data_IF_707446758811
#
_entry.id   IF_707446758811
#
_cell.length_a   1.000
_cell.length_b   1.000
_cell.length_c   1.000
_cell.angle_alpha   90.00
_cell.angle_beta   90.00
_cell.angle_gamma   90.00
#
_symmetry.space_group_name_H-M   'P 1'
#
loop_
_entity.id
_entity.type
_entity.pdbx_description
1 polymer ?
#
# COMPACT_ATOMS: atom_id res chain seq x y z
N UNK A 1 -30.62 32.83 34.03
CA UNK A 1 -29.65 33.43 32.74
C UNK A 1 -28.65 32.62 32.83
N UNK A 2 -27.71 32.12 32.06
CA UNK A 2 -27.70 31.88 30.66
C UNK A 2 -27.33 30.63 30.63
N UNK A 3 -28.17 29.94 29.33
CA UNK A 3 -27.98 28.89 28.72
C UNK A 3 -27.34 28.76 27.48
N UNK A 4 -26.28 28.69 27.85
CA UNK A 4 -25.35 28.46 26.23
C UNK A 4 -25.80 27.98 25.22
N UNK A 5 -26.46 28.55 23.93
CA UNK A 5 -27.27 27.95 22.99
C UNK A 5 -26.41 27.22 22.13
N UNK A 6 -26.55 25.57 22.31
CA UNK A 6 -25.42 25.00 21.01
C UNK A 6 -26.42 25.71 19.82
N UNK A 7 -25.27 26.46 19.18
CA UNK A 7 -26.09 26.34 17.81
C UNK A 7 -26.52 25.88 16.75
N UNK A 8 -27.41 25.59 16.09
CA UNK A 8 -27.98 24.81 15.32
C UNK A 8 -27.21 25.09 13.66
N UNK A 9 -25.77 23.76 13.94
CA UNK A 9 -24.74 23.79 12.71
C UNK A 9 -26.50 23.50 11.42
N UNK A 10 -26.91 24.59 10.72
CA UNK A 10 -27.04 24.01 9.26
C UNK A 10 -25.66 23.39 8.76
N UNK A 11 -26.02 22.60 7.96
CA UNK A 11 -25.04 22.12 7.15
C UNK A 11 -24.61 22.59 5.85
N UNK A 12 -25.22 23.29 5.37
CA UNK A 12 -25.31 24.44 4.47
C UNK A 12 -23.88 25.28 5.25
N UNK A 13 -22.35 24.70 3.99
CA UNK A 13 -21.48 25.61 4.59
C UNK A 13 -20.49 25.05 5.51
N UNK A 14 -21.07 23.72 6.24
CA UNK A 14 -20.23 23.13 6.79
C UNK A 14 -18.93 22.41 6.07
N UNK A 15 -19.50 21.65 5.03
CA UNK A 15 -18.21 20.89 4.43
C UNK A 15 -17.10 21.74 3.93
N UNK A 16 -17.39 23.38 3.39
CA UNK A 16 -16.43 24.49 2.77
C UNK A 16 -15.58 24.80 3.56
N UNK A 17 -16.05 24.95 5.17
CA UNK A 17 -15.65 25.31 5.70
C UNK A 17 -14.12 24.06 6.76
N UNK A 18 -14.76 22.98 6.37
CA UNK A 18 -13.73 21.63 7.01
C UNK A 18 -12.78 21.31 5.97
N UNK A 19 -12.97 21.66 4.70
CA UNK A 19 -12.12 21.29 3.43
C UNK A 19 -11.23 22.60 3.19
N UNK A 20 -11.32 24.00 3.79
CA UNK A 20 -10.72 24.76 4.25
C UNK A 20 -9.57 24.94 5.11
N UNK A 21 -10.02 24.61 6.45
CA UNK A 21 -9.41 24.04 7.66
C UNK A 21 -8.17 23.43 7.50
N UNK A 22 -9.12 22.14 6.50
CA UNK A 22 -8.06 21.11 6.42
C UNK A 22 -6.26 21.54 5.49
N UNK A 23 -7.11 22.24 4.49
CA UNK A 23 -6.33 23.31 3.54
C UNK A 23 -5.41 23.69 4.19
N UNK A 24 -5.41 24.21 4.88
CA UNK A 24 -4.75 24.85 6.45
C UNK A 24 -3.45 24.17 7.11
N UNK A 25 -3.61 23.34 7.35
CA UNK A 25 -3.15 22.09 8.32
C UNK A 25 -1.89 21.17 7.01
N UNK A 26 -2.02 21.14 6.07
CA UNK A 26 -1.33 20.07 5.17
C UNK A 26 -1.50 20.84 3.90
N UNK A 27 0.26 20.76 3.24
CA UNK A 27 0.67 21.15 1.90
C UNK A 27 -0.02 20.42 1.17
N UNK A 28 -0.32 18.70 1.71
CA UNK A 28 -1.38 17.96 0.80
C UNK A 28 -2.51 18.85 0.03
N UNK A 29 -2.21 18.68 -1.39
CA UNK A 29 -3.88 18.60 -2.32
C UNK A 29 -5.32 18.12 -1.41
N UNK A 30 -6.28 19.16 -1.03
CA UNK A 30 -7.54 18.33 -0.63
C UNK A 30 -7.93 19.13 -1.36
N UNK A 31 -9.49 18.22 -1.46
CA UNK A 31 -10.44 18.43 -2.98
C UNK A 31 -11.74 17.73 -1.56
N UNK A 32 -12.96 17.47 -1.85
CA UNK A 32 -14.35 17.37 -1.28
C UNK A 32 -13.99 15.98 -0.82
N UNK A 33 -13.49 15.36 -2.78
CA UNK A 33 -13.74 13.92 -2.54
C UNK A 33 -13.16 13.00 -1.12
N UNK A 34 -11.48 14.18 -0.94
CA UNK A 34 -10.91 13.64 0.21
C UNK A 34 -11.46 13.24 1.54
N UNK A 35 -12.44 14.31 1.83
CA UNK A 35 -13.01 14.19 2.81
C UNK A 35 -13.52 13.47 3.17
N UNK A 36 -14.81 13.29 1.79
CA UNK A 36 -15.95 11.84 1.71
C UNK A 36 -15.52 10.90 1.93
N UNK A 37 -14.36 10.75 1.47
CA UNK A 37 -13.44 8.89 1.57
C UNK A 37 -13.17 8.93 2.88
N UNK A 38 -12.89 9.57 3.53
CA UNK A 38 -12.31 9.65 5.09
C UNK A 38 -13.53 8.88 6.01
N UNK A 39 -14.18 10.13 5.50
CA UNK A 39 -15.55 9.92 6.05
C UNK A 39 -17.03 8.57 5.74
N UNK A 40 -16.31 8.23 4.05
CA UNK A 40 -16.70 6.77 3.84
C UNK A 40 -16.27 5.42 4.38
N UNK A 41 -15.39 6.11 4.59
CA UNK A 41 -14.53 5.12 5.41
C UNK A 41 -14.60 4.82 7.09
N UNK A 42 -14.81 5.53 7.79
CA UNK A 42 -15.33 5.52 8.84
C UNK A 42 -16.54 4.59 8.97
N UNK A 43 -17.30 4.78 7.97
CA UNK A 43 -18.51 4.03 7.68
C UNK A 43 -18.37 2.34 8.01
N UNK A 44 -17.08 1.98 7.77
CA UNK A 44 -16.67 0.64 7.56
C UNK A 44 -15.87 0.34 8.80
N UNK A 45 -15.29 1.21 9.12
CA UNK A 45 -14.64 0.70 10.49
C UNK A 45 -13.93 1.76 11.30
N UNK A 46 -13.25 1.46 12.57
CA UNK A 46 -12.77 2.28 13.88
C UNK A 46 -11.36 2.44 13.58
N UNK A 47 -10.75 1.46 13.02
CA UNK A 47 -9.36 0.89 13.28
C UNK A 47 -8.95 2.51 12.59
N UNK A 48 -8.22 2.97 12.86
CA UNK A 48 -7.09 4.51 12.05
C UNK A 48 -6.56 3.84 10.67
N UNK A 49 -5.38 2.72 10.84
CA UNK A 49 -4.77 1.85 9.78
C UNK A 49 -5.76 1.45 8.71
N UNK A 50 -6.64 1.08 9.24
CA UNK A 50 -8.36 0.52 8.27
C UNK A 50 -8.62 1.67 7.62
N UNK A 51 -8.85 2.94 8.25
CA UNK A 51 -9.54 4.35 7.85
C UNK A 51 -7.97 4.52 6.23
N UNK A 52 -7.01 4.72 6.90
CA UNK A 52 -5.98 5.41 6.00
C UNK A 52 -6.36 3.91 4.59
N UNK A 53 -6.40 2.74 4.63
CA UNK A 53 -6.41 1.97 3.70
C UNK A 53 -7.85 1.82 2.72
N UNK A 54 -8.63 2.25 3.29
CA UNK A 54 -10.41 2.28 3.31
C UNK A 54 -10.44 3.38 2.12
N UNK A 55 -9.75 4.49 2.96
CA UNK A 55 -9.91 6.06 1.82
C UNK A 55 -9.20 6.23 0.69
N UNK A 56 -8.26 5.81 0.60
CA UNK A 56 -7.36 5.36 -0.45
C UNK A 56 -6.81 6.71 -0.22
N UNK A 57 -6.13 8.04 1.01
CA UNK A 57 -5.94 8.66 1.30
C UNK A 57 -4.42 8.98 1.50
N UNK A 58 -3.30 9.97 1.42
CA UNK A 58 -2.23 9.91 1.77
C UNK A 58 -2.31 9.72 3.57
N UNK A 59 -1.89 9.49 4.29
CA UNK A 59 -1.84 8.80 5.41
C UNK A 59 -1.69 10.25 6.22
N UNK A 60 -0.76 11.63 6.28
CA UNK A 60 -0.68 12.74 6.72
C UNK A 60 -2.26 13.82 6.05
N UNK A 61 -3.07 13.42 5.08
CA UNK A 61 -3.91 13.81 5.10
C UNK A 61 -4.96 13.31 5.81
N UNK A 62 -5.13 11.91 5.85
CA UNK A 62 -6.14 11.46 6.50
C UNK A 62 -5.98 11.82 7.77
N UNK A 63 -4.89 11.45 8.50
CA UNK A 63 -4.85 12.47 10.14
C UNK A 63 -5.58 13.99 10.16
N UNK A 64 -5.21 14.64 8.87
CA UNK A 64 -5.49 16.24 8.89
C UNK A 64 -7.15 16.01 9.09
N UNK A 65 -7.76 15.58 8.03
CA UNK A 65 -8.93 15.93 8.10
C UNK A 65 -9.66 15.02 9.41
N UNK A 66 -9.31 14.02 9.82
CA UNK A 66 -9.42 13.43 11.21
C UNK A 66 -9.44 14.46 12.12
N UNK A 67 -8.69 15.50 12.61
CA UNK A 67 -8.40 15.94 13.39
C UNK A 67 -9.32 16.99 13.16
N UNK A 68 -9.69 17.76 12.06
CA UNK A 68 -10.64 18.62 11.67
C UNK A 68 -12.33 17.79 12.24
N UNK A 69 -12.56 16.63 11.58
CA UNK A 69 -13.77 16.34 11.70
C UNK A 69 -13.89 15.88 13.21
N UNK A 70 -13.28 15.86 13.92
CA UNK A 70 -12.67 15.61 15.66
C UNK A 70 -13.69 16.88 16.51
N UNK A 71 -12.52 18.00 15.17
CA UNK A 71 -12.97 19.42 16.33
C UNK A 71 -14.50 19.70 15.76
N UNK A 72 -14.97 19.61 14.80
CA UNK A 72 -16.27 19.90 14.31
C UNK A 72 -17.31 19.09 15.22
N UNK A 73 -17.39 17.96 15.80
CA UNK A 73 -17.63 17.32 16.28
C UNK A 73 -18.46 15.89 15.48
N UNK A 74 -18.00 16.19 14.38
CA UNK A 74 -18.17 14.81 13.38
C UNK A 74 -18.01 13.46 13.69
N UNK A 75 -16.57 13.19 14.44
CA UNK A 75 -16.06 12.05 14.56
C UNK A 75 -15.65 12.30 16.37
N UNK A 76 -15.79 11.18 17.21
CA UNK A 76 -14.86 11.26 17.93
C UNK A 76 -14.11 10.37 18.27
N UNK A 77 -13.12 10.49 18.82
CA UNK A 77 -11.64 9.86 19.11
C UNK A 77 -11.83 9.01 20.42
N UNK A 78 -11.82 6.96 20.63
CA UNK A 78 -12.26 6.74 22.23
C UNK A 78 -10.80 5.83 22.44
N UNK A 79 -10.63 5.22 22.93
CA UNK A 79 -9.91 3.72 23.26
C UNK A 79 -10.07 2.48 22.20
N UNK A 80 -11.27 3.17 21.84
CA UNK A 80 -12.24 1.49 20.96
C UNK A 80 -11.80 2.44 19.38
N UNK A 81 -11.42 3.34 19.16
CA UNK A 81 -10.67 3.94 17.68
C UNK A 81 -11.84 5.21 17.54
N UNK A 82 -11.92 5.34 16.11
CA UNK A 82 -12.99 6.34 15.64
C UNK A 82 -13.85 6.10 14.89
N UNK A 83 -14.91 6.92 15.92
CA UNK A 83 -16.77 6.30 15.42
C UNK A 83 -16.96 7.93 15.43
N UNK A 84 -18.09 7.67 14.00
CA UNK A 84 -19.03 8.96 13.83
C UNK A 84 -20.06 9.54 14.48
N UNK A 85 -20.27 10.62 15.32
CA UNK A 85 -20.84 10.92 16.69
C UNK A 85 -22.55 10.74 15.75
N UNK A 86 -23.47 11.42 16.66
CA UNK A 86 -24.96 10.94 16.15
C UNK A 86 -24.95 12.29 14.76
N UNK A 87 -24.10 13.36 15.32
CA UNK A 87 -23.95 13.95 14.46
C UNK A 87 -23.55 14.28 13.08
N UNK A 88 -22.19 13.50 13.02
CA UNK A 88 -21.42 12.57 11.91
C UNK A 88 -22.15 11.70 11.35
N UNK A 89 -23.45 11.10 11.85
CA UNK A 89 -24.25 10.17 11.02
C UNK A 89 -25.22 10.95 10.32
N UNK A 90 -25.32 11.97 10.86
CA UNK A 90 -26.63 13.06 9.93
C UNK A 90 -25.93 13.55 9.14
N UNK A 91 -24.77 13.66 9.10
CA UNK A 91 -23.67 14.64 8.04
C UNK A 91 -23.58 13.58 6.75
N UNK A 92 -23.82 12.44 7.30
CA UNK A 92 -23.30 11.06 6.39
C UNK A 92 -24.67 10.87 5.02
N UNK A 93 -25.67 10.95 5.92
CA UNK A 93 -27.24 11.06 4.83
C UNK A 93 -27.15 12.25 4.05
N UNK A 94 -26.97 13.37 5.24
CA UNK A 94 -27.43 14.72 4.15
C UNK A 94 -26.42 14.95 3.05
N UNK A 95 -25.19 14.27 3.56
CA UNK A 95 -24.38 14.57 1.73
C UNK A 95 -24.66 13.43 1.38
N UNK A 96 -25.20 12.54 1.60
CA UNK A 96 -24.75 11.06 0.81
C UNK A 96 -23.81 10.73 0.37
N UNK A 97 -22.92 10.46 1.55
CA UNK A 97 -21.83 9.64 1.52
C UNK A 97 -21.86 8.47 1.87
N UNK A 98 -21.26 7.53 0.96
CA UNK A 98 -21.87 6.10 1.44
C UNK A 98 -20.31 4.93 1.02
N UNK A 99 -20.16 3.99 1.60
CA UNK A 99 -19.11 3.32 1.25
C UNK A 99 -19.17 2.17 0.50
N UNK A 100 -18.53 2.27 -0.86
CA UNK A 100 -18.79 0.69 -1.33
C UNK A 100 -17.34 0.38 -2.20
N UNK A 101 -17.26 -0.88 -1.88
CA UNK A 101 -15.81 -1.63 -2.36
C UNK A 101 -16.33 -2.91 -2.90
N UNK A 102 -15.95 -3.07 -4.54
CA UNK A 102 -16.43 -4.32 -4.97
C UNK A 102 -15.13 -5.07 -5.56
N UNK A 103 -14.33 -5.67 -4.79
CA UNK A 103 -13.53 -6.59 -4.82
C UNK A 103 -13.27 -8.00 -5.18
N UNK A 104 -13.30 -8.32 -6.19
CA UNK A 104 -13.41 -9.73 -6.12
C UNK A 104 -12.47 -11.22 -5.29
N UNK A 105 -13.16 -11.37 -4.49
CA UNK A 105 -12.86 -12.32 -3.30
C UNK A 105 -11.58 -12.95 -3.64
N UNK A 106 -11.88 -14.05 -4.66
CA UNK A 106 -10.72 -14.82 -5.59
C UNK A 106 -9.41 -14.57 -5.91
N UNK A 107 -9.44 -13.36 -5.76
CA UNK A 107 -8.06 -12.53 -5.92
C UNK A 107 -7.64 -11.59 -5.63
N UNK A 108 -8.50 -10.87 -4.68
CA UNK A 108 -8.69 -9.68 -3.82
C UNK A 108 -8.42 -8.21 -5.08
N UNK A 109 -8.96 -8.43 -6.02
CA UNK A 109 -8.56 -7.40 -7.03
C UNK A 109 -7.48 -7.85 -8.15
N UNK A 110 -6.43 -8.41 -7.50
CA UNK A 110 -5.27 -8.78 -8.43
C UNK A 110 -5.61 -8.96 -9.97
N UNK A 111 -6.41 -9.64 -10.22
CA UNK A 111 -6.83 -9.45 -11.67
C UNK A 111 -5.94 -11.27 -12.33
N UNK A 112 -5.19 -11.53 -11.29
CA UNK A 112 -4.75 -13.08 -11.97
C UNK A 112 -5.07 -14.47 -10.83
N UNK A 113 -5.10 -15.43 -11.56
CA UNK A 113 -5.08 -16.91 -10.75
C UNK A 113 -3.70 -17.50 -10.24
N UNK A 114 -3.47 -17.83 -9.45
CA UNK A 114 -1.97 -18.42 -8.90
C UNK A 114 -2.19 -19.75 -8.62
N UNK A 115 -3.35 -20.14 -9.03
CA UNK A 115 -3.33 -22.17 -9.55
C UNK A 115 -2.09 -22.80 -9.94
N UNK A 116 -1.85 -22.17 -11.41
CA UNK A 116 -0.73 -22.70 -11.87
C UNK A 116 0.84 -22.41 -10.94
N UNK A 117 1.16 -21.55 -10.12
CA UNK A 117 2.47 -21.48 -9.47
C UNK A 117 1.96 -21.96 -7.94
N UNK A 118 1.10 -22.62 -7.56
CA UNK A 118 0.91 -22.87 -6.35
C UNK A 118 2.57 -23.73 -5.37
N UNK A 119 3.10 -24.52 -6.65
CA UNK A 119 4.00 -25.10 -6.19
C UNK A 119 5.38 -23.88 -5.95
N UNK A 120 5.16 -22.89 -6.65
CA UNK A 120 6.31 -21.88 -6.98
C UNK A 120 6.18 -21.17 -5.66
N UNK A 121 4.62 -21.01 -5.13
CA UNK A 121 4.26 -20.32 -3.95
C UNK A 121 4.93 -20.66 -2.71
N UNK A 122 4.25 -22.18 -2.19
CA UNK A 122 4.73 -22.65 -1.52
C UNK A 122 6.21 -22.61 -1.57
N UNK A 123 7.38 -23.10 -2.34
CA UNK A 123 8.54 -23.01 -2.29
C UNK A 123 9.08 -21.54 -1.74
N UNK A 124 8.41 -20.82 -2.62
CA UNK A 124 8.77 -19.13 -1.95
C UNK A 124 8.67 -18.92 -0.86
N UNK A 125 7.90 -19.57 -0.15
CA UNK A 125 7.32 -19.17 1.14
C UNK A 125 8.28 -19.35 2.15
N UNK A 126 9.07 -20.98 1.79
CA UNK A 126 10.12 -21.46 2.53
C UNK A 126 11.36 -20.24 2.03
N UNK A 127 11.60 -20.19 1.12
CA UNK A 127 13.09 -18.85 0.82
C UNK A 127 12.12 -17.90 2.17
N UNK A 128 11.53 -16.99 1.70
CA UNK A 128 10.89 -15.57 1.94
C UNK A 128 11.12 -16.07 3.53
N UNK A 129 11.22 -16.76 4.06
CA UNK A 129 11.33 -17.15 5.82
C UNK A 129 12.85 -16.78 5.80
N UNK A 130 13.98 -16.93 5.42
CA UNK A 130 15.25 -16.70 5.49
C UNK A 130 15.56 -15.45 5.05
N UNK A 131 14.68 -14.50 4.24
CA UNK A 131 15.12 -13.01 4.18
C UNK A 131 15.38 -12.00 5.32
N UNK A 132 16.51 -10.79 4.70
CA UNK A 132 16.64 -10.13 5.54
C UNK A 132 15.24 -8.99 6.42
N UNK A 133 15.36 -9.13 7.49
CA UNK A 133 14.50 -8.10 7.80
C UNK A 133 14.52 -6.48 7.46
N UNK A 134 12.82 -6.04 7.28
CA UNK A 134 13.31 -4.91 6.82
C UNK A 134 14.08 -3.76 7.79
N UNK A 135 14.45 -2.76 7.12
CA UNK A 135 15.42 -1.62 7.31
C UNK A 135 14.46 -0.34 7.00
N UNK A 136 14.52 0.68 8.27
CA UNK A 136 13.93 1.57 7.61
C UNK A 136 14.77 2.91 6.88
N UNK A 137 16.25 2.84 7.14
CA UNK A 137 17.28 3.54 6.57
C UNK A 137 16.94 3.39 5.35
N UNK A 138 16.60 2.72 4.60
CA UNK A 138 16.54 2.03 3.16
C UNK A 138 15.15 2.12 2.69
N UNK A 139 13.69 2.55 3.30
CA UNK A 139 12.43 2.53 3.04
C UNK A 139 11.96 1.28 3.10
N UNK A 140 12.67 0.52 3.55
CA UNK A 140 12.18 -0.96 3.24
C UNK A 140 10.75 -1.80 3.92
N UNK A 141 9.94 -2.33 2.87
CA UNK A 141 8.27 -2.57 3.13
C UNK A 141 7.63 -3.93 2.87
N UNK A 142 8.17 -4.66 2.62
CA UNK A 142 8.49 -6.08 1.56
C UNK A 142 6.82 -6.46 1.52
N UNK A 143 6.11 -7.06 0.36
CA UNK A 143 4.70 -7.14 0.62
C UNK A 143 4.77 -8.71 0.62
N UNK A 144 3.64 -8.97 0.79
CA UNK A 144 3.03 -10.74 1.01
C UNK A 144 3.44 -11.51 -0.32
N UNK A 145 4.19 -12.72 0.27
CA UNK A 145 4.59 -14.10 -1.00
C UNK A 145 3.47 -14.19 -1.77
N UNK A 146 2.25 -14.19 -1.41
CA UNK A 146 1.25 -14.32 -2.71
C UNK A 146 1.47 -13.16 -3.49
N UNK A 147 1.74 -11.99 -2.97
CA UNK A 147 1.56 -10.57 -4.15
C UNK A 147 2.94 -10.73 -4.98
N UNK A 148 4.39 -11.47 -4.28
CA UNK A 148 5.05 -11.36 -4.87
C UNK A 148 4.86 -12.61 -6.34
N UNK A 149 4.05 -13.74 -6.12
CA UNK A 149 4.11 -14.54 -6.75
C UNK A 149 2.97 -13.93 -8.13
N UNK A 150 2.25 -13.03 -7.60
CA UNK A 150 0.69 -12.34 -8.49
C UNK A 150 1.94 -11.50 -9.37
N UNK A 151 2.66 -10.98 -9.11
CA UNK A 151 3.21 -9.83 -10.16
C UNK A 151 4.13 -11.06 -11.12
N UNK A 152 4.60 -11.45 -10.60
CA UNK A 152 5.44 -12.80 -11.24
C UNK A 152 4.07 -13.45 -12.25
N UNK A 153 3.37 -13.55 -11.96
CA UNK A 153 2.34 -14.52 -12.87
C UNK A 153 1.51 -13.82 -13.68
N UNK A 154 1.68 -12.10 -13.31
CA UNK A 154 0.69 -10.97 -14.00
C UNK A 154 1.34 -10.63 -15.47
N UNK A 155 3.15 -10.80 -15.11
CA UNK A 155 3.77 -10.39 -15.86
C UNK A 155 4.51 -11.48 -17.24
N UNK A 156 4.43 -12.65 -16.21
CA UNK A 156 4.25 -13.60 -17.30
C UNK A 156 3.18 -13.90 -17.55
N UNK A 157 1.60 -13.52 -17.37
CA UNK A 157 -0.02 -13.58 -18.64
C UNK A 157 0.47 -12.30 -19.69
N UNK A 158 1.58 -11.36 -19.64
CA UNK A 158 1.59 -10.49 -20.73
C UNK A 158 2.93 -10.75 -21.87
N UNK A 159 3.65 -11.93 -21.42
CA UNK A 159 4.74 -12.35 -22.08
C UNK A 159 6.35 -11.71 -22.05
N UNK A 160 6.31 -11.29 -20.85
CA UNK A 160 6.73 -9.96 -20.17
C UNK A 160 8.12 -10.79 -19.18
N UNK A 161 8.34 -12.23 -18.87
CA UNK A 161 8.95 -13.47 -18.17
C UNK A 161 9.54 -14.01 -19.05
N UNK A 162 8.90 -15.01 -19.94
CA UNK A 162 9.68 -15.77 -20.27
C UNK A 162 11.00 -16.08 -21.61
N UNK A 163 11.88 -15.89 -21.01
CA UNK A 163 12.85 -15.75 -22.45
C UNK A 163 13.72 -14.56 -22.18
N UNK A 164 12.74 -13.72 -21.29
CA UNK A 164 13.31 -12.32 -21.20
C UNK A 164 14.83 -12.27 -20.57
N UNK A 165 15.55 -10.95 -20.59
CA UNK A 165 16.09 -10.55 -19.64
C UNK A 165 15.85 -9.48 -18.69
N UNK A 166 15.66 -9.90 -17.61
CA UNK A 166 14.82 -9.22 -16.57
C UNK A 166 15.90 -8.13 -15.78
N UNK A 167 15.58 -6.63 -15.49
CA UNK A 167 16.21 -6.36 -14.39
C UNK A 167 15.32 -5.41 -13.81
N UNK A 168 15.26 -5.77 -12.07
CA UNK A 168 15.00 -5.10 -10.87
C UNK A 168 15.67 -4.08 -10.45
N UNK A 169 15.27 -3.42 -9.90
CA UNK A 169 15.85 -2.11 -9.26
C UNK A 169 15.21 -1.48 -7.83
N UNK A 170 16.15 -2.23 -7.28
CA UNK A 170 15.06 -2.63 -5.56
C UNK A 170 14.96 -4.37 -5.78
N UNK A 171 14.43 -4.66 -4.34
CA UNK A 171 14.45 -6.29 -4.74
C UNK A 171 13.89 -6.35 -3.15
N UNK A 172 13.68 -6.07 -2.03
CA UNK A 172 13.33 -6.22 -1.11
C UNK A 172 11.87 -7.30 -0.99
N UNK A 173 10.88 -7.57 -2.03
CA UNK A 173 10.36 -8.25 -2.00
C UNK A 173 10.45 -9.72 -2.53
N UNK A 174 11.78 -9.97 -3.23
CA UNK A 174 12.67 -10.78 -3.45
C UNK A 174 11.65 -11.36 -4.77
N UNK A 175 11.42 -11.14 -5.77
CA UNK A 175 10.53 -11.10 -7.19
C UNK A 175 11.78 -11.49 -7.44
N UNK A 176 13.04 -11.45 -7.83
CA UNK A 176 13.98 -12.11 -8.50
C UNK A 176 14.17 -13.34 -8.31
N UNK A 177 14.28 -14.00 -6.58
CA UNK A 177 13.85 -15.41 -6.25
C UNK A 177 12.58 -16.35 -6.53
N UNK A 178 11.55 -15.24 -6.79
CA UNK A 178 10.26 -15.76 -7.16
C UNK A 178 10.44 -16.06 -9.25
N UNK A 179 11.22 -15.55 -9.32
CA UNK A 179 11.61 -15.35 -10.76
C UNK A 179 12.81 -16.67 -11.27
N UNK A 180 13.70 -16.49 -10.04
CA UNK A 180 14.31 -17.84 -10.25
C UNK A 180 14.08 -19.36 -10.23
N UNK A 181 12.92 -19.26 -9.10
CA UNK A 181 11.80 -20.57 -8.80
C UNK A 181 11.46 -20.70 -10.15
N UNK A 182 10.76 -19.98 -10.61
CA UNK A 182 10.15 -20.24 -11.95
C UNK A 182 10.63 -20.41 -13.17
N UNK A 183 12.55 -20.25 -13.46
CA UNK A 183 13.09 -20.86 -14.48
C UNK A 183 12.41 -20.67 -15.93
N UNK A 184 11.49 -19.14 -15.62
CA UNK A 184 11.10 -18.43 -17.07
C UNK A 184 12.16 -17.59 -17.68
N UNK A 185 12.69 -16.66 -16.91
CA UNK A 185 13.69 -15.82 -17.36
C UNK A 185 14.95 -16.28 -18.00
N UNK A 186 15.08 -15.72 -19.17
CA UNK A 186 16.38 -15.87 -19.89
C UNK A 186 17.89 -15.28 -18.70
N UNK A 187 17.81 -14.08 -18.04
CA UNK A 187 18.38 -13.69 -17.05
C UNK A 187 17.98 -12.82 -16.46
N UNK A 188 18.26 -12.39 -15.19
CA UNK A 188 17.98 -11.65 -14.15
C UNK A 188 19.24 -10.73 -13.81
N UNK A 189 18.93 -9.37 -13.68
CA UNK A 189 19.63 -8.61 -12.98
C UNK A 189 19.24 -7.75 -11.96
N UNK A 190 20.11 -7.45 -10.59
CA UNK A 190 18.96 -6.83 -9.40
C UNK A 190 20.31 -5.67 -8.92
N UNK A 191 19.32 -4.88 -9.02
CA UNK A 191 20.10 -3.16 -8.35
C UNK A 191 20.17 -3.19 -7.14
N UNK A 192 20.68 -3.13 -5.94
CA UNK A 192 20.09 -3.24 -4.41
C UNK A 192 20.95 -2.15 -3.94
N UNK A 193 20.27 -1.09 -2.89
CA UNK A 193 21.49 -0.50 -2.46
C UNK A 193 22.24 -1.21 -0.80
N UNK A 194 20.94 -2.39 -0.11
CA UNK A 194 21.57 -2.86 1.07
C UNK A 194 22.30 -4.46 0.42
N UNK A 195 23.18 -4.52 1.03
CA UNK A 195 24.10 -5.84 0.70
C UNK A 195 23.57 -6.89 1.30
N UNK A 196 22.98 -7.05 2.31
CA UNK A 196 21.72 -7.90 3.00
C UNK A 196 21.25 -8.60 2.23
N UNK A 197 20.65 -8.02 0.89
CA UNK A 197 19.53 -8.71 0.22
C UNK A 197 20.30 -8.95 -1.22
N UNK A 198 21.54 -8.25 -1.55
CA UNK A 198 22.36 -8.47 -2.35
C UNK A 198 22.88 -10.15 -2.34
N UNK A 199 23.54 -9.87 -0.86
CA UNK A 199 24.64 -11.24 -0.85
C UNK A 199 23.18 -12.56 -0.32
N UNK A 200 21.98 -11.97 0.16
CA UNK A 200 20.56 -13.01 0.23
C UNK A 200 20.47 -13.77 -1.17
N UNK A 201 19.89 -12.99 -2.16
CA UNK A 201 20.19 -13.17 -3.88
C UNK A 201 20.75 -14.19 -4.28
N UNK A 202 22.21 -13.61 -3.99
CA UNK A 202 23.33 -14.57 -4.57
C UNK A 202 23.19 -16.00 -3.96
N UNK A 203 22.85 -15.96 -2.47
CA UNK A 203 22.99 -17.59 -2.19
C UNK A 203 22.22 -18.24 -2.32
N UNK A 204 21.19 -17.58 -2.48
CA UNK A 204 19.66 -18.19 -3.33
C UNK A 204 19.80 -18.74 -4.33
N UNK A 205 20.45 -17.95 -5.15
CA UNK A 205 20.84 -18.42 -6.93
C UNK A 205 22.10 -19.77 -6.80
N UNK A 206 22.84 -19.62 -5.73
CA UNK A 206 23.73 -20.37 -5.74
C UNK A 206 22.58 -22.47 -5.47
N UNK A 207 21.73 -21.48 -4.14
CA UNK A 207 20.96 -23.11 -3.89
C UNK A 207 20.21 -23.81 -4.98
N UNK A 208 19.79 -22.77 -5.96
CA UNK A 208 18.90 -23.00 -6.93
C UNK A 208 19.73 -23.63 -8.27
N UNK A 209 20.91 -23.28 -8.46
CA UNK A 209 21.92 -23.53 -9.48
C UNK A 209 21.74 -22.90 -10.48
N UNK A 210 21.11 -21.63 -10.29
CA UNK A 210 20.79 -20.41 -11.16
C UNK A 210 21.97 -19.60 -11.57
N UNK A 211 22.48 -19.34 -13.18
CA UNK A 211 23.84 -19.50 -13.49
C UNK A 211 23.74 -17.57 -13.96
N UNK A 212 22.22 -17.72 -14.54
CA UNK A 212 22.22 -16.64 -15.31
C UNK A 212 21.93 -14.91 -14.57
N UNK A 213 22.09 -15.20 -13.25
CA UNK A 213 22.38 -13.50 -12.47
C UNK A 213 23.26 -12.85 -12.07
N UNK A 214 22.90 -11.56 -12.16
CA UNK A 214 24.02 -10.38 -11.95
C UNK A 214 23.66 -9.78 -11.14
N UNK A 215 24.35 -9.59 -10.07
CA UNK A 215 23.69 -8.80 -8.62
C UNK A 215 24.97 -7.65 -8.30
N UNK A 216 24.21 -6.23 -8.21
CA UNK A 216 25.30 -5.37 -8.35
C UNK A 216 24.37 -4.46 -6.79
N UNK A 217 25.53 -4.37 -5.86
CA UNK A 217 25.21 -3.56 -4.54
C UNK A 217 25.27 -1.71 -5.47
N UNK A 218 24.17 -0.95 -5.36
CA UNK A 218 23.79 -0.02 -6.21
C UNK A 218 22.97 1.61 -5.54
N UNK A 219 23.46 2.41 -5.33
CA UNK A 219 22.34 3.17 -5.15
C UNK A 219 22.39 3.75 -6.62
N UNK A 220 20.54 4.28 -6.42
CA UNK A 220 20.41 4.07 -7.85
C UNK A 220 20.01 6.11 -7.96
N UNK A 221 20.61 6.62 -6.71
CA UNK A 221 20.82 8.34 -7.43
C UNK A 221 22.00 8.12 -8.17
N UNK A 222 22.88 7.57 -8.40
CA UNK A 222 24.07 7.50 -9.63
C UNK A 222 23.48 7.18 -10.76
N UNK A 223 24.44 7.25 -12.07
CA UNK A 223 24.13 6.43 -13.24
C UNK A 223 24.18 5.02 -13.18
N UNK A 224 22.99 4.45 -13.86
CA UNK A 224 23.54 3.37 -14.20
C UNK A 224 24.24 2.43 -14.94
N UNK A 225 25.05 1.31 -14.47
CA UNK A 225 26.04 0.96 -14.96
C UNK A 225 25.42 1.21 -16.62
N UNK A 226 26.75 1.02 -17.27
CA UNK A 226 26.73 0.74 -18.73
C UNK A 226 26.69 -1.09 -19.52
N UNK A 227 26.61 -1.57 -18.47
CA UNK A 227 27.23 -3.52 -18.61
C UNK A 227 25.61 -3.96 -18.47
N UNK A 228 24.35 -3.14 -18.17
CA UNK A 228 22.94 -3.84 -17.95
C UNK A 228 22.11 -4.30 -19.13
#
# INVERSE_FOLDING_TARGET
>A
MVRGGVRELHADGVFEEILEEVKRRTELRADERSVERVIAALLKTSDFWEVVSESEEPLPLVSAILDVLEEKGIVEKSEGGMNLTDFGMKFTEEYAVSYHKCVCACCSGRTVNLEDFKDLLKRFEDLAKRRPAPVSRYDQGFVTTETTVARLAFMHSRGDVAGKNILLLGDDDLLSVAMMLSGLPKSISVLEIDERLTKFIKSVADELNFDSLYVLERDLRDELPEEL
#
